data_IF_938313063949
#
_entry.id   IF_938313063949
#
_cell.length_a   1.000
_cell.length_b   1.000
_cell.length_c   1.000
_cell.angle_alpha   90.00
_cell.angle_beta   90.00
_cell.angle_gamma   90.00
#
_symmetry.space_group_name_H-M   'P 1'
#
loop_
_entity.id
_entity.type
_entity.pdbx_description
1 polymer ?
#
# COMPACT_ATOMS: atom_id res chain seq x y z
N UNK A 1 11.26 17.51 34.10
CA UNK A 1 10.80 16.82 33.26
C UNK A 1 10.15 17.07 31.86
N UNK A 2 10.85 17.08 30.78
CA UNK A 2 10.28 17.53 29.71
C UNK A 2 9.77 16.55 28.92
N UNK A 3 8.79 16.34 28.61
CA UNK A 3 8.18 14.95 27.89
C UNK A 3 8.08 16.08 26.34
N UNK A 4 9.50 15.51 25.58
CA UNK A 4 9.71 16.16 24.55
C UNK A 4 8.64 16.14 23.16
N UNK A 5 7.68 17.22 23.28
CA UNK A 5 6.05 17.06 21.61
C UNK A 5 7.43 17.05 20.70
N UNK A 6 7.52 15.74 20.31
CA UNK A 6 7.74 15.40 19.08
C UNK A 6 6.83 16.23 17.70
N UNK A 7 7.99 17.00 17.50
CA UNK A 7 7.76 17.64 16.23
C UNK A 7 6.74 17.10 14.95
N UNK A 8 5.54 16.73 15.18
CA UNK A 8 4.67 16.25 14.16
C UNK A 8 4.76 17.36 12.90
N UNK A 9 5.73 17.27 11.95
CA UNK A 9 5.73 17.58 11.01
C UNK A 9 3.81 17.16 9.76
N UNK A 10 3.18 17.61 10.04
CA UNK A 10 2.07 16.99 9.05
C UNK A 10 2.74 16.41 7.91
N UNK A 11 2.33 15.27 7.50
CA UNK A 11 2.64 14.58 6.61
C UNK A 11 2.08 14.69 5.39
N UNK A 12 3.24 15.84 4.37
CA UNK A 12 2.49 16.15 3.39
C UNK A 12 3.00 15.17 2.22
N UNK A 13 1.50 14.82 1.84
CA UNK A 13 1.48 13.66 0.46
C UNK A 13 1.81 12.31 0.77
N UNK A 14 2.10 11.58 2.31
CA UNK A 14 2.30 10.48 2.55
C UNK A 14 0.78 9.64 2.33
N UNK A 15 0.39 9.73 1.35
CA UNK A 15 -1.37 8.92 0.80
C UNK A 15 -1.45 7.64 1.54
N UNK A 16 -2.81 6.46 0.33
CA UNK A 16 -2.42 5.38 0.68
C UNK A 16 -1.65 4.46 0.81
N UNK A 17 -0.58 5.02 0.01
CA UNK A 17 0.54 3.58 -0.48
C UNK A 17 1.20 4.29 0.92
N UNK A 18 1.64 5.18 1.45
CA UNK A 18 2.29 4.96 3.12
C UNK A 18 1.48 3.94 4.38
N UNK A 19 0.08 4.45 4.40
CA UNK A 19 -0.71 3.55 5.00
C UNK A 19 -0.37 1.80 4.59
N UNK A 20 -0.40 1.42 3.62
CA UNK A 20 -0.31 -0.01 3.34
C UNK A 20 1.33 -0.60 3.55
N UNK A 21 1.95 0.28 3.77
CA UNK A 21 3.50 0.35 4.36
C UNK A 21 3.48 0.10 5.61
N UNK A 22 2.98 0.55 6.63
CA UNK A 22 2.44 1.05 7.72
C UNK A 22 2.07 -0.51 8.38
N UNK A 23 0.86 -0.60 7.60
CA UNK A 23 0.28 -2.08 8.21
C UNK A 23 0.94 -2.86 7.69
N UNK A 24 1.95 -3.51 6.27
CA UNK A 24 2.62 -4.88 6.25
C UNK A 24 4.08 -4.61 7.53
N UNK A 25 4.61 -3.71 8.11
CA UNK A 25 5.34 -3.35 9.28
C UNK A 25 4.59 -3.69 10.48
N UNK A 26 3.64 -3.14 10.57
CA UNK A 26 3.25 -3.78 12.01
C UNK A 26 2.75 -5.22 12.05
N UNK A 27 2.10 -5.99 10.85
CA UNK A 27 1.94 -7.29 11.25
C UNK A 27 3.50 -7.85 11.13
N UNK A 28 3.99 -7.66 10.57
CA UNK A 28 5.52 -8.25 10.81
C UNK A 28 6.26 -7.96 11.94
N UNK A 29 5.91 -6.99 12.87
CA UNK A 29 5.98 -6.94 14.52
C UNK A 29 5.48 -7.78 15.36
N UNK A 30 3.92 -8.10 14.67
CA UNK A 30 3.56 -9.24 15.28
C UNK A 30 1.98 -8.81 15.86
N UNK A 31 1.77 -7.50 15.46
CA UNK A 31 0.41 -7.10 15.18
C UNK A 31 -0.80 -7.81 15.00
N UNK A 32 -2.12 -8.06 15.62
CA UNK A 32 -2.95 -8.77 14.73
C UNK A 32 -3.36 -8.92 13.43
N UNK A 33 -3.43 -9.35 12.91
CA UNK A 33 -3.71 -9.53 11.43
C UNK A 33 -5.60 -9.24 11.19
N UNK A 34 -6.00 -9.53 12.04
CA UNK A 34 -7.77 -9.58 11.72
C UNK A 34 -8.08 -7.72 12.10
N UNK A 35 -7.45 -7.68 13.66
CA UNK A 35 -7.81 -5.82 13.91
C UNK A 35 -6.80 -5.01 13.07
N UNK A 36 -5.96 -5.18 12.43
CA UNK A 36 -5.22 -4.46 11.38
C UNK A 36 -6.04 -4.65 9.97
N UNK A 37 -6.58 -5.67 9.49
CA UNK A 37 -7.63 -5.67 8.42
C UNK A 37 -8.47 -4.61 8.99
N UNK A 38 -9.56 -4.97 10.36
CA UNK A 38 -10.60 -4.23 9.94
C UNK A 38 -10.33 -2.75 10.03
N UNK A 39 -9.69 -2.48 10.52
CA UNK A 39 -8.41 -1.22 10.48
C UNK A 39 -8.28 -0.23 8.73
N UNK A 40 -8.01 -1.21 8.07
CA UNK A 40 -7.32 -1.26 6.70
C UNK A 40 -8.22 -0.80 6.17
N UNK A 41 -9.13 -1.63 6.27
CA UNK A 41 -10.61 -1.29 5.50
C UNK A 41 -11.41 -0.46 6.25
N UNK A 42 -11.35 0.12 7.17
CA UNK A 42 -12.51 1.54 7.91
C UNK A 42 -11.24 2.97 7.06
N UNK A 43 -10.43 2.99 7.22
CA UNK A 43 -9.14 3.78 6.67
C UNK A 43 -9.00 4.09 4.88
N UNK A 44 -10.14 2.93 4.06
CA UNK A 44 -10.11 2.97 3.20
C UNK A 44 -10.90 4.33 2.84
N UNK A 45 -10.62 5.54 1.88
CA UNK A 45 -11.17 7.06 1.74
C UNK A 45 -11.99 6.51 0.73
N UNK A 46 -12.59 6.21 -0.48
CA UNK A 46 -13.39 5.42 -1.50
C UNK A 46 -14.06 4.27 -1.49
N UNK A 47 -15.07 3.69 -1.87
CA UNK A 47 -15.88 2.36 -1.95
C UNK A 47 -14.82 1.72 -3.22
N UNK A 48 -14.25 2.32 -4.02
CA UNK A 48 -13.57 1.69 -4.99
C UNK A 48 -12.27 1.37 -4.66
N UNK A 49 -11.39 2.08 -3.74
CA UNK A 49 -10.51 1.84 -3.28
C UNK A 49 -10.27 0.59 -2.36
N UNK A 50 -11.75 0.39 -1.73
CA UNK A 50 -12.06 -0.68 -0.70
C UNK A 50 -12.56 -2.05 -1.26
N UNK A 51 -13.24 -1.81 -2.59
CA UNK A 51 -13.13 -2.89 -3.32
C UNK A 51 -12.39 -3.16 -4.35
N UNK A 52 -11.00 -2.72 -4.69
CA UNK A 52 -10.42 -3.14 -4.99
C UNK A 52 -8.97 -3.61 -4.16
N UNK A 53 -8.67 -3.12 -2.72
CA UNK A 53 -8.30 -3.91 -2.03
C UNK A 53 -8.57 -5.18 -1.56
N UNK A 54 -10.13 -5.12 -1.43
CA UNK A 54 -10.28 -5.94 -1.03
C UNK A 54 -10.30 -7.51 -2.14
N UNK A 55 -10.65 -7.11 -4.01
CA UNK A 55 -10.44 -8.07 -4.73
C UNK A 55 -8.84 -8.63 -5.07
N UNK A 56 -8.17 -7.73 -4.78
CA UNK A 56 -6.87 -8.17 -4.95
C UNK A 56 -6.44 -8.96 -3.78
N UNK A 57 -7.02 -8.56 -2.67
CA UNK A 57 -6.50 -9.37 -1.21
C UNK A 57 -6.72 -10.61 -1.88
N UNK A 58 -7.61 -11.20 -1.90
CA UNK A 58 -8.33 -12.31 -2.31
C UNK A 58 -7.96 -12.99 -3.69
N UNK A 59 -7.85 -12.49 -4.58
CA UNK A 59 -6.75 -13.07 -5.55
C UNK A 59 -5.23 -13.72 -4.94
N UNK A 60 -4.97 -12.76 -4.59
CA UNK A 60 -3.38 -12.97 -3.37
C UNK A 60 -3.78 -14.06 -2.51
N UNK A 61 -4.49 -14.06 -1.64
CA UNK A 61 -4.57 -15.22 -1.01
C UNK A 61 -4.91 -16.94 -1.60
N UNK A 62 -5.82 -16.47 -2.51
CA UNK A 62 -5.96 -17.68 -3.44
C UNK A 62 -4.78 -18.29 -4.25
N UNK A 63 -3.60 -17.76 -4.88
CA UNK A 63 -2.67 -17.58 -5.43
C UNK A 63 -1.69 -18.35 -4.28
N UNK A 64 -1.48 -17.42 -2.95
CA UNK A 64 -1.00 -17.98 -1.86
C UNK A 64 -1.64 -19.15 -1.54
N UNK A 65 -2.56 -20.05 -1.60
CA UNK A 65 -3.24 -20.64 -1.17
C UNK A 65 -2.60 -22.18 -2.23
N UNK A 66 -2.99 -22.09 -3.21
CA UNK A 66 -2.83 -22.80 -4.58
C UNK A 66 -1.20 -23.19 -4.69
N UNK A 67 -0.42 -22.00 -4.23
CA UNK A 67 0.91 -22.82 -4.56
C UNK A 67 1.58 -23.26 -3.65
N UNK A 68 1.70 -22.37 -2.31
CA UNK A 68 2.00 -22.16 -1.13
C UNK A 68 1.30 -23.36 -0.19
N UNK A 69 0.47 -23.73 -0.54
CA UNK A 69 -0.96 -24.35 0.44
C UNK A 69 -1.22 -23.87 1.71
N UNK A 70 -1.31 -22.58 1.92
CA UNK A 70 -1.10 -21.66 3.13
C UNK A 70 -2.53 -20.99 3.00
N UNK A 71 -3.43 -21.65 3.83
CA UNK A 71 -4.79 -20.39 3.73
C UNK A 71 -4.39 -19.18 4.94
N UNK A 72 -4.43 -17.66 4.33
CA UNK A 72 -4.63 -16.35 4.62
C UNK A 72 -5.84 -15.89 4.61
N UNK A 73 -7.10 -16.41 4.92
CA UNK A 73 -8.11 -16.17 4.54
C UNK A 73 -8.37 -14.89 3.89
N UNK A 74 -9.67 -14.21 3.55
CA UNK A 74 -10.48 -12.72 3.12
C UNK A 74 -9.83 -11.69 3.31
N UNK A 75 -8.42 -11.31 3.24
CA UNK A 75 -7.73 -10.21 4.08
C UNK A 75 -7.41 -8.77 2.64
N UNK A 76 -7.40 -7.32 3.44
CA UNK A 76 -7.34 -6.55 1.68
C UNK A 76 -5.60 -6.81 2.01
N UNK A 77 -5.46 -6.19 1.14
CA UNK A 77 -3.98 -6.93 -0.38
C UNK A 77 -2.95 -6.55 0.76
N UNK A 78 -2.51 -5.15 2.00
CA UNK A 78 -1.33 -5.24 2.29
C UNK A 78 -1.41 -5.96 3.55
N UNK A 79 -2.41 -6.10 3.98
CA UNK A 79 -2.50 -7.94 4.91
C UNK A 79 -1.93 -8.89 4.80
N UNK A 80 -2.85 -9.25 3.53
CA UNK A 80 -2.62 -10.84 3.00
C UNK A 80 -0.89 -10.79 2.60
N UNK A 81 -0.51 -9.74 1.77
CA UNK A 81 0.79 -9.70 1.16
C UNK A 81 2.00 -10.04 2.73
N UNK A 82 1.07 -9.07 3.82
CA UNK A 82 2.27 -8.92 5.13
C UNK A 82 2.03 -10.38 6.01
N UNK A 83 0.72 -11.14 6.00
CA UNK A 83 0.82 -12.05 6.78
C UNK A 83 1.62 -13.45 5.93
N UNK A 84 1.56 -13.67 4.29
CA UNK A 84 1.91 -14.37 3.57
C UNK A 84 3.30 -14.31 4.09
N UNK A 85 4.07 -13.12 4.03
CA UNK A 85 5.58 -12.95 4.04
C UNK A 85 5.67 -13.49 5.68
N UNK A 86 5.03 -12.85 6.37
CA UNK A 86 5.32 -13.39 8.10
C UNK A 86 5.24 -15.22 7.82
N UNK A 87 4.42 -15.79 7.62
CA UNK A 87 4.47 -16.98 7.11
C UNK A 87 5.70 -18.10 6.34
N UNK A 88 6.32 -17.13 5.63
CA UNK A 88 7.51 -17.59 4.94
C UNK A 88 8.68 -16.69 5.61
N UNK A 89 8.88 -16.31 6.38
CA UNK A 89 10.01 -15.95 7.53
C UNK A 89 10.39 -14.44 6.67
N UNK A 90 10.01 -14.02 5.41
CA UNK A 90 10.50 -12.88 4.50
C UNK A 90 10.41 -11.69 6.04
N UNK A 91 11.82 -11.38 5.91
CA UNK A 91 12.33 -10.09 6.43
C UNK A 91 11.45 -8.91 5.48
N UNK A 92 11.24 -7.86 7.04
CA UNK A 92 10.77 -6.19 6.96
C UNK A 92 11.57 -5.66 5.52
N UNK A 93 12.45 -5.65 5.70
CA UNK A 93 13.75 -5.09 5.08
C UNK A 93 13.83 -5.64 3.06
N UNK A 94 13.14 -6.76 3.17
CA UNK A 94 13.11 -7.24 1.87
C UNK A 94 11.22 -6.86 1.55
N UNK A 95 10.59 -6.95 2.06
CA UNK A 95 9.01 -7.27 1.74
C UNK A 95 8.74 -5.79 1.49
N UNK A 96 9.30 -4.89 2.21
CA UNK A 96 8.71 -3.60 2.10
C UNK A 96 8.96 -2.69 1.01
N UNK A 97 10.29 -2.67 0.84
CA UNK A 97 10.29 -2.07 -0.34
C UNK A 97 10.36 -3.01 -2.28
N UNK A 98 10.13 -4.62 -1.92
CA UNK A 98 9.01 -5.35 -3.10
C UNK A 98 8.08 -4.43 -3.34
N UNK A 99 7.14 -4.82 -2.20
CA UNK A 99 5.83 -4.16 -2.17
C UNK A 99 5.55 -2.80 -2.69
N UNK A 100 6.52 -1.86 -2.34
CA UNK A 100 6.18 -0.51 -2.78
C UNK A 100 6.59 -0.47 -4.18
N UNK A 101 8.23 -0.77 -4.41
CA UNK A 101 8.40 -1.05 -6.03
C UNK A 101 7.39 -1.43 -6.82
N UNK A 102 6.86 -2.66 -6.32
CA UNK A 102 5.58 -2.96 -7.28
C UNK A 102 4.67 -2.18 -7.90
N UNK A 103 4.38 -1.57 -6.51
CA UNK A 103 2.98 -0.29 -6.60
C UNK A 103 3.13 0.43 -7.49
N UNK A 104 4.52 1.27 -7.08
CA UNK A 104 5.40 2.14 -7.91
C UNK A 104 5.41 1.37 -10.13
N UNK A 105 5.44 0.22 -10.11
CA UNK A 105 6.01 0.17 -11.30
C UNK A 105 4.86 -0.23 -12.15
N UNK A 106 3.57 -0.77 -11.26
CA UNK A 106 2.26 -1.02 -11.86
C UNK A 106 1.79 0.24 -12.18
N UNK A 107 2.05 1.90 -11.56
CA UNK A 107 1.35 2.96 -11.96
C UNK A 107 1.81 3.17 -13.35
N UNK A 108 3.43 3.07 -12.90
CA UNK A 108 4.00 3.05 -14.52
C UNK A 108 3.96 2.70 -15.37
N UNK A 109 3.80 1.40 -15.53
CA UNK A 109 3.05 0.54 -16.75
C UNK A 109 1.25 1.01 -16.96
N UNK A 110 0.78 1.70 -16.48
CA UNK A 110 -0.39 2.09 -17.01
C UNK A 110 -0.32 3.69 -17.05
N UNK A 111 0.76 4.76 -16.77
CA UNK A 111 0.90 5.19 -17.30
C UNK A 111 1.57 5.55 -19.04
N UNK A 112 2.73 4.75 -18.74
CA UNK A 112 3.28 4.21 -20.34
C UNK A 112 1.67 3.84 -21.15
N UNK A 113 1.12 3.64 -20.53
CA UNK A 113 -0.28 2.97 -21.98
C UNK A 113 -1.24 4.39 -21.95
N UNK A 114 -1.25 5.17 -21.15
CA UNK A 114 -2.71 6.30 -21.03
C UNK A 114 -1.87 7.54 -21.37
N UNK A 115 -0.26 7.68 -21.58
CA UNK A 115 0.32 8.87 -21.86
C UNK A 115 1.47 8.53 -22.62
N UNK A 116 1.64 9.54 -23.65
CA UNK A 116 2.65 9.21 -25.16
C UNK A 116 3.77 9.33 -23.99
N UNK A 117 4.18 8.61 -23.30
CA UNK A 117 5.33 8.38 -23.13
C UNK A 117 6.02 6.88 -22.87
N UNK A 118 7.56 6.83 -23.46
CA UNK A 118 8.14 5.38 -24.23
C UNK A 118 8.58 4.51 -22.94
N UNK A 119 8.71 3.22 -22.94
CA UNK A 119 9.19 2.38 -21.58
C UNK A 119 10.88 3.09 -21.18
N UNK A 120 11.60 3.76 -22.23
CA UNK A 120 12.86 4.14 -21.54
C UNK A 120 12.38 5.18 -20.40
N UNK A 121 11.46 5.90 -20.61
CA UNK A 121 11.12 7.42 -20.13
C UNK A 121 10.21 6.09 -18.18
N UNK A 122 9.61 5.62 -18.99
CA UNK A 122 9.28 4.69 -17.64
C UNK A 122 10.33 4.34 -16.81
N UNK A 123 11.71 3.70 -17.50
CA UNK A 123 12.54 2.86 -16.42
C UNK A 123 13.12 4.07 -15.77
N UNK A 124 13.27 5.57 -16.15
CA UNK A 124 13.97 6.61 -15.51
C UNK A 124 12.85 6.85 -14.61
N UNK A 125 11.84 7.14 -14.74
CA UNK A 125 10.78 7.72 -13.32
C UNK A 125 11.05 6.57 -12.43
N UNK A 126 10.93 5.20 -12.85
CA UNK A 126 11.42 4.06 -11.90
C UNK A 126 12.37 3.90 -10.86
N UNK A 127 13.80 4.65 -11.94
CA UNK A 127 15.16 4.79 -11.19
C UNK A 127 15.25 6.05 -9.87
N UNK A 128 14.49 7.10 -10.98
CA UNK A 128 14.33 8.59 -9.65
C UNK A 128 13.42 8.08 -8.62
N UNK A 129 12.54 7.13 -8.73
CA UNK A 129 12.01 6.76 -6.85
C UNK A 129 12.50 6.02 -6.30
N UNK A 130 13.56 5.22 -6.80
CA UNK A 130 14.19 4.15 -5.98
C UNK A 130 14.60 4.93 -4.47
N UNK A 131 15.05 6.37 -4.81
CA UNK A 131 15.86 6.69 -3.57
C UNK A 131 15.04 6.92 -2.78
N UNK A 132 13.51 7.69 -3.17
CA UNK A 132 12.46 7.99 -2.16
C UNK A 132 11.52 6.55 -2.01
N UNK A 133 11.52 5.38 -2.41
CA UNK A 133 11.38 4.24 -1.82
C UNK A 133 11.80 4.10 -0.73
N UNK A 134 13.44 4.24 -0.51
CA UNK A 134 14.13 3.36 0.20
C UNK A 134 13.52 4.73 1.53
N UNK A 135 13.42 5.57 1.24
CA UNK A 135 13.02 6.95 2.46
C UNK A 135 11.69 6.40 3.11
N UNK A 136 10.66 6.52 2.00
CA UNK A 136 9.52 5.91 2.54
C UNK A 136 9.47 4.77 3.12
N UNK A 137 10.30 3.67 3.03
CA UNK A 137 10.38 1.83 4.00
C UNK A 137 10.78 2.59 4.78
N UNK A 138 11.83 2.84 5.22
CA UNK A 138 12.72 3.29 6.20
C UNK A 138 11.61 4.12 7.30
N UNK A 139 11.23 5.13 6.90
CA UNK A 139 10.28 5.88 7.83
C UNK A 139 8.70 5.04 8.33
N UNK A 140 8.09 4.23 7.30
CA UNK A 140 7.31 3.04 7.35
C UNK A 140 7.63 2.05 8.08
N UNK A 141 8.75 1.40 8.49
CA UNK A 141 9.47 0.11 9.33
C UNK A 141 9.13 1.02 10.50
N UNK A 142 9.83 2.35 10.85
CA UNK A 142 9.47 2.75 12.36
C UNK A 142 7.85 3.10 13.26
N UNK A 143 6.96 3.50 11.94
CA UNK A 143 5.84 3.82 12.43
C UNK A 143 5.06 3.08 13.69
N UNK A 144 4.19 4.02 13.72
CA UNK A 144 3.19 2.85 14.77
C UNK A 144 1.54 2.89 14.18
N UNK A 145 0.59 2.85 14.89
CA UNK A 145 -0.57 2.51 14.48
C UNK A 145 -1.44 4.09 14.68
N UNK A 146 -1.31 5.04 15.33
CA UNK A 146 -1.24 6.72 15.57
C UNK A 146 -0.72 7.11 14.20
N UNK A 147 0.12 6.55 13.52
CA UNK A 147 0.42 7.37 12.43
C UNK A 147 0.06 6.83 11.00
N UNK A 148 -0.72 6.24 10.88
CA UNK A 148 -2.19 6.00 9.86
C UNK A 148 -2.76 6.57 9.37
N UNK A 149 -3.19 8.03 10.67
CA UNK A 149 -3.91 8.75 10.33
C UNK A 149 -3.09 10.15 9.20
N UNK A 150 -2.18 9.63 8.36
CA UNK A 150 -1.74 10.47 7.38
C UNK A 150 -2.90 10.46 5.91
N UNK A 151 -3.78 11.54 5.38
CA UNK A 151 -4.40 12.03 4.27
C UNK A 151 -4.09 11.98 2.72
N UNK A 152 -3.83 11.85 1.77
CA UNK A 152 -3.78 12.90 0.53
C UNK A 152 -5.00 13.46 0.23
N UNK A 153 -5.49 14.77 0.56
CA UNK A 153 -6.91 14.82 0.09
C UNK A 153 -7.21 14.98 -1.28
N UNK A 154 -6.12 15.25 -2.54
CA UNK A 154 -6.22 15.62 -3.79
C UNK A 154 -6.76 14.24 -3.65
N UNK A 155 -6.01 13.01 -3.69
CA UNK A 155 -5.83 11.69 -4.54
C UNK A 155 -7.06 11.55 -3.95
N UNK A 156 -7.67 11.81 -2.43
CA UNK A 156 -8.17 10.74 -2.05
C UNK A 156 -9.94 11.11 -2.63
N UNK A 157 -10.01 12.81 -3.19
CA UNK A 157 -10.96 13.33 -3.30
C UNK A 157 -11.11 12.75 -4.74
N UNK A 158 -9.97 12.84 -6.04
CA UNK A 158 -10.11 12.19 -6.98
C UNK A 158 -10.44 11.17 -7.07
N UNK A 159 -10.21 10.11 -5.97
CA UNK A 159 -10.86 8.56 -5.95
C UNK A 159 -12.45 8.14 -5.69
N UNK A 160 -12.86 9.69 -4.78
CA UNK A 160 -14.31 9.47 -4.57
C UNK A 160 -15.13 10.22 -6.29
N UNK A 161 -14.42 11.07 -6.73
CA UNK A 161 -14.89 11.73 -7.63
C UNK A 161 -14.74 10.80 -8.78
N UNK A 162 -14.12 9.67 -9.34
CA UNK A 162 -14.12 8.95 -10.20
C UNK A 162 -15.27 8.06 -10.38
N UNK A 163 -15.88 7.58 -8.60
CA UNK A 163 -16.89 6.58 -8.61
C UNK A 163 -18.18 7.15 -9.33
N UNK A 164 -18.29 8.50 -9.87
CA UNK A 164 -19.19 8.91 -10.26
C UNK A 164 -18.75 9.30 -11.92
N UNK A 165 -17.88 8.98 -12.36
CA UNK A 165 -17.60 9.04 -13.84
C UNK A 165 -18.35 8.00 -14.60
N UNK A 166 -18.05 8.78 -15.77
CA UNK A 166 -19.01 7.73 -16.92
C UNK A 166 -18.56 8.54 -18.47
N UNK A 167 -18.05 7.46 -19.36
CA UNK A 167 -17.48 5.96 -19.04
C UNK A 167 -16.60 5.69 -18.15
N UNK A 168 -16.42 4.71 -17.86
CA UNK A 168 -15.16 4.59 -16.89
C UNK A 168 -14.09 4.12 -17.57
N UNK A 169 -12.98 3.86 -17.38
CA UNK A 169 -11.85 3.58 -18.38
C UNK A 169 -11.50 2.39 -17.63
N UNK A 170 -11.32 2.12 -16.16
CA UNK A 170 -11.10 1.24 -15.04
C UNK A 170 -12.01 1.24 -14.58
N UNK A 171 -12.48 -0.33 -14.63
CA UNK A 171 -13.32 -1.39 -13.68
C UNK A 171 -13.36 -1.74 -12.65
N UNK A 172 -12.52 -1.54 -11.54
CA UNK A 172 -11.92 -3.14 -10.61
C UNK A 172 -13.20 -3.43 -10.06
#
# INVERSE_FOLDING_TARGET
>A
ADAGIRDRSPSRGRGDVYKRQIFISLILRGHDAKKMNELSIALCPAGERLLETKLQGSAFAKVIEDVWKQDIGELSLPIAVALAAKNQSIEQNLILPAYLHAFCSNLVSVAIRLIPIGQTEGQRIMLELSSKISDLVQSASESEIDDLNSACFFSDISAMEHEYLQPRIFKT
#
